data_IF_275503239052
#
_entry.id   IF_275503239052
#
_cell.length_a   1.000
_cell.length_b   1.000
_cell.length_c   1.000
_cell.angle_alpha   90.00
_cell.angle_beta   90.00
_cell.angle_gamma   90.00
#
_symmetry.space_group_name_H-M   'P 1'
#
loop_
_entity.id
_entity.type
_entity.pdbx_description
1 polymer ?
#
# COMPACT_ATOMS: atom_id res chain seq x y z
N UNK A 1 -1.51 -4.60 -9.20
CA UNK A 1 -1.41 -4.04 -10.28
C UNK A 1 -0.37 -4.18 -10.68
N UNK A 2 -0.62 -4.49 -12.29
CA UNK A 2 0.17 -4.54 -13.35
C UNK A 2 0.40 -3.33 -14.12
N UNK A 3 1.98 -2.57 -14.51
CA UNK A 3 2.64 -2.18 -15.03
C UNK A 3 3.47 -2.87 -16.27
N UNK A 4 3.56 -1.72 -16.99
CA UNK A 4 4.53 -2.32 -18.42
C UNK A 4 5.77 -3.04 -18.44
N UNK A 5 6.36 -3.20 -16.97
CA UNK A 5 7.46 -3.64 -16.53
C UNK A 5 7.18 -5.08 -15.51
N UNK A 6 5.95 -5.37 -15.63
CA UNK A 6 5.48 -6.73 -14.81
C UNK A 6 4.78 -7.78 -15.38
N UNK A 7 5.54 -8.91 -15.45
CA UNK A 7 4.90 -10.45 -16.03
C UNK A 7 3.32 -10.50 -15.44
N UNK A 8 2.32 -10.66 -15.93
CA UNK A 8 1.07 -10.61 -16.11
C UNK A 8 0.95 -12.35 -15.56
N UNK A 9 1.41 -13.40 -16.01
CA UNK A 9 0.57 -14.79 -16.12
C UNK A 9 1.19 -15.26 -14.37
N UNK A 10 2.14 -14.27 -13.30
CA UNK A 10 2.30 -14.94 -12.37
C UNK A 10 0.99 -14.27 -11.31
N UNK A 11 -0.23 -13.52 -11.48
CA UNK A 11 -1.21 -12.64 -11.19
C UNK A 11 -2.53 -13.65 -11.29
N UNK A 12 -3.20 -14.17 -10.90
CA UNK A 12 -4.45 -15.03 -11.25
C UNK A 12 -5.57 -13.56 -11.27
N UNK A 13 -5.47 -12.54 -10.93
CA UNK A 13 -6.37 -11.48 -11.20
C UNK A 13 -5.87 -9.86 -11.58
N UNK A 14 -4.99 -9.96 -12.82
CA UNK A 14 -4.23 -8.54 -13.12
C UNK A 14 -5.09 -7.40 -13.22
N UNK A 15 -4.70 -6.53 -12.71
CA UNK A 15 -5.01 -5.69 -12.73
C UNK A 15 -4.01 -4.40 -13.43
N UNK A 16 -4.78 -4.02 -14.68
CA UNK A 16 -3.37 -3.19 -15.67
C UNK A 16 -3.61 -1.71 -14.96
N UNK A 17 -2.45 -1.29 -14.52
CA UNK A 17 -2.31 0.25 -14.26
C UNK A 17 -0.85 0.69 -14.11
N UNK A 18 -0.77 2.15 -14.16
CA UNK A 18 0.51 2.64 -13.44
C UNK A 18 0.64 2.13 -11.82
N UNK A 19 1.93 1.81 -11.40
CA UNK A 19 1.96 1.72 -10.15
C UNK A 19 2.83 2.57 -9.84
N UNK A 20 3.65 3.78 -10.29
CA UNK A 20 4.48 4.63 -10.18
C UNK A 20 4.00 5.43 -9.75
N UNK A 21 2.68 5.65 -10.02
CA UNK A 21 2.54 7.20 -9.51
C UNK A 21 1.15 6.83 -8.18
N UNK A 22 1.75 7.84 -7.28
CA UNK A 22 1.56 8.27 -6.14
C UNK A 22 -0.69 8.13 -5.91
N UNK A 23 -0.67 9.10 -7.04
CA UNK A 23 -2.46 9.20 -6.99
C UNK A 23 -3.64 8.02 -8.07
N UNK A 24 -2.46 7.07 -8.49
CA UNK A 24 -2.84 5.67 -9.17
C UNK A 24 -3.05 4.83 -8.11
N UNK A 25 -1.83 4.68 -7.19
CA UNK A 25 -2.39 3.69 -6.06
C UNK A 25 -3.03 4.11 -4.99
N UNK A 26 -3.25 5.34 -4.61
CA UNK A 26 -4.50 6.27 -3.78
C UNK A 26 -5.45 5.77 -4.44
N UNK A 27 -5.60 5.72 -5.46
CA UNK A 27 -6.92 5.94 -6.33
C UNK A 27 -7.79 4.36 -5.89
N UNK A 28 -6.61 3.19 -6.50
CA UNK A 28 -6.69 2.06 -6.61
C UNK A 28 -6.77 0.76 -4.96
N UNK A 29 -6.07 1.49 -3.98
CA UNK A 29 -5.78 1.37 -2.53
C UNK A 29 -7.13 1.19 -2.16
N UNK A 30 -7.72 2.76 -2.12
CA UNK A 30 -9.04 3.44 -1.98
C UNK A 30 -10.17 1.86 -2.76
N UNK A 31 -10.36 2.16 -3.71
CA UNK A 31 -11.50 1.62 -4.43
C UNK A 31 -11.88 -0.32 -3.95
N UNK A 32 -10.32 -0.83 -4.07
CA UNK A 32 -10.51 -1.92 -3.37
C UNK A 32 -10.90 -2.21 -1.97
N UNK A 33 -10.00 -1.25 -0.84
CA UNK A 33 -10.44 -0.93 0.14
C UNK A 33 -12.17 -0.93 0.46
N UNK A 34 -12.65 -0.61 -0.72
CA UNK A 34 -14.42 0.29 -0.22
C UNK A 34 -14.98 -1.22 -0.81
N UNK A 35 -13.99 -1.85 -1.60
CA UNK A 35 -14.93 -2.97 -2.45
C UNK A 35 -15.04 -4.42 -1.22
N UNK A 36 -14.05 -4.26 -0.43
CA UNK A 36 -13.71 -5.09 0.82
C UNK A 36 -14.66 -4.86 1.78
N UNK A 37 -14.68 -3.54 2.46
CA UNK A 37 -15.87 -2.98 3.09
C UNK A 37 -17.24 -3.76 2.60
N UNK A 38 -17.46 -3.60 1.78
CA UNK A 38 -18.90 -3.80 1.17
C UNK A 38 -19.21 -5.04 1.03
N UNK A 39 -18.05 -5.84 0.38
CA UNK A 39 -18.38 -7.50 0.50
C UNK A 39 -18.27 -8.07 1.58
N UNK A 40 -17.91 -7.74 2.64
CA UNK A 40 -17.92 -8.16 4.11
C UNK A 40 -18.72 -7.92 4.62
N UNK A 41 -19.94 -6.58 4.19
CA UNK A 41 -20.99 -6.46 4.83
C UNK A 41 -22.16 -7.01 4.39
N UNK A 42 -22.03 -7.48 3.08
CA UNK A 42 -22.80 -8.53 2.17
C UNK A 42 -22.84 -9.87 3.08
N UNK A 43 -21.48 -10.27 3.09
CA UNK A 43 -21.75 -11.77 3.59
C UNK A 43 -21.39 -11.95 5.03
N UNK A 44 -21.94 -10.76 5.34
CA UNK A 44 -22.22 -10.92 7.23
C UNK A 44 -23.74 -11.01 7.09
N UNK A 45 -24.62 -10.36 5.95
CA UNK A 45 -25.73 -10.31 6.17
C UNK A 45 -26.32 -11.59 5.35
N UNK A 46 -25.77 -12.22 4.93
CA UNK A 46 -25.99 -13.66 3.93
C UNK A 46 -25.64 -14.85 4.39
N UNK A 47 -24.79 -14.68 4.96
CA UNK A 47 -24.39 -15.96 6.56
C UNK A 47 -23.66 -15.65 7.56
N UNK A 48 -24.06 -15.02 8.67
CA UNK A 48 -24.13 -14.59 10.23
C UNK A 48 -23.06 -15.80 10.39
N UNK A 49 -23.50 -16.88 10.61
CA UNK A 49 -23.33 -18.13 11.18
C UNK A 49 -21.15 -18.37 10.37
N UNK A 50 -21.13 -18.23 9.26
CA UNK A 50 -19.94 -18.47 8.14
C UNK A 50 -19.20 -17.55 8.74
N UNK A 51 -20.11 -16.08 8.84
CA UNK A 51 -19.07 -14.61 9.48
C UNK A 51 -18.80 -14.54 10.38
N UNK A 52 -19.37 -15.28 11.69
CA UNK A 52 -18.67 -15.38 12.40
C UNK A 52 -17.39 -16.85 13.19
N UNK A 53 -17.76 -17.64 12.21
CA UNK A 53 -16.62 -18.97 11.96
C UNK A 53 -15.57 -18.13 10.81
N UNK A 54 -15.79 -16.86 10.15
CA UNK A 54 -14.62 -16.48 9.57
C UNK A 54 -13.81 -15.18 10.38
N UNK A 55 -14.54 -14.88 11.20
CA UNK A 55 -14.25 -13.93 12.04
C UNK A 55 -12.57 -13.82 12.05
N UNK A 56 -11.67 -12.91 11.81
CA UNK A 56 -10.13 -13.33 11.62
C UNK A 56 -10.06 -12.95 13.61
N UNK A 57 -9.22 -14.22 13.73
CA UNK A 57 -9.11 -14.40 15.06
C UNK A 57 -8.57 -13.57 15.71
N UNK A 58 -9.69 -13.10 17.19
CA UNK A 58 -8.87 -11.71 17.65
C UNK A 58 -7.33 -12.06 17.92
N UNK A 59 -6.71 -10.62 17.67
CA UNK A 59 -4.88 -10.50 17.96
C UNK A 59 -4.64 -10.54 19.28
N UNK A 60 -4.19 -11.50 19.84
CA UNK A 60 -3.63 -11.82 20.99
C UNK A 60 -3.03 -9.87 21.46
N UNK A 61 -3.18 -9.37 22.74
CA UNK A 61 -2.66 -8.13 23.10
C UNK A 61 -1.06 -7.98 22.41
N UNK A 62 -0.34 -9.39 22.86
CA UNK A 62 0.75 -9.14 22.24
C UNK A 62 1.10 -9.15 20.58
N UNK A 63 0.39 -10.31 20.02
CA UNK A 63 0.62 -9.80 18.49
C UNK A 63 0.02 -8.46 17.37
N UNK A 64 -0.79 -7.88 18.79
CA UNK A 64 -1.44 -6.26 18.42
C UNK A 64 -0.10 -5.58 18.27
N UNK A 65 0.33 -5.80 19.79
CA UNK A 65 1.95 -4.80 20.19
C UNK A 65 3.24 -4.85 19.16
N UNK A 66 3.36 -5.87 18.48
CA UNK A 66 4.07 -6.62 17.60
C UNK A 66 3.83 -6.29 16.32
N UNK A 67 2.36 -6.20 15.89
CA UNK A 67 2.20 -5.83 14.82
C UNK A 67 2.13 -3.68 14.66
N UNK A 68 1.45 -3.19 15.69
CA UNK A 68 1.68 -1.83 16.01
C UNK A 68 3.29 -1.07 15.77
N UNK A 69 4.16 -2.24 16.48
CA UNK A 69 5.57 -1.80 16.23
C UNK A 69 6.00 -1.72 14.92
N UNK A 70 5.97 -2.95 14.38
CA UNK A 70 6.14 -2.64 12.59
C UNK A 70 5.49 -2.23 11.99
N UNK A 71 4.25 -1.81 12.14
CA UNK A 71 4.02 -0.53 11.30
C UNK A 71 4.77 1.07 11.63
N UNK A 72 4.51 0.89 12.51
CA UNK A 72 5.76 2.55 13.05
C UNK A 72 7.32 2.29 12.81
N UNK A 73 8.10 0.86 12.29
CA UNK A 73 9.16 0.63 12.13
C UNK A 73 8.88 0.76 10.34
N UNK A 74 7.97 0.60 10.01
CA UNK A 74 7.89 0.60 8.39
C UNK A 74 7.63 2.08 8.13
N UNK A 75 6.53 2.69 8.68
CA UNK A 75 6.71 4.47 8.53
C UNK A 75 7.93 5.16 8.51
N UNK A 76 8.81 4.34 9.72
CA UNK A 76 10.13 5.41 10.25
C UNK A 76 10.86 4.96 9.09
N UNK A 77 10.80 3.90 8.03
CA UNK A 77 12.07 3.53 7.03
C UNK A 77 11.16 4.45 6.48
N UNK A 78 10.48 4.27 5.83
CA UNK A 78 9.35 5.39 4.50
C UNK A 78 9.91 7.14 4.33
N UNK A 79 9.62 7.11 5.65
CA UNK A 79 10.10 8.71 6.03
C UNK A 79 11.20 8.69 5.49
N UNK A 80 12.49 7.96 6.39
CA UNK A 80 13.91 8.06 5.60
C UNK A 80 14.24 7.56 4.39
N UNK A 81 13.53 7.02 3.62
CA UNK A 81 13.32 6.56 2.18
C UNK A 81 13.10 7.77 1.33
N UNK A 82 11.69 8.71 1.73
CA UNK A 82 11.99 9.53 1.31
C UNK A 82 12.62 10.63 1.53
N UNK A 83 13.15 11.28 2.86
CA UNK A 83 13.89 11.74 3.02
C UNK A 83 15.45 12.19 1.89
N UNK A 84 15.93 10.84 2.02
CA UNK A 84 16.90 10.06 1.19
C UNK A 84 16.80 10.37 -0.75
N UNK A 85 15.69 10.20 -0.96
CA UNK A 85 15.34 10.17 -2.17
C UNK A 85 15.08 12.18 -2.40
N UNK A 86 14.61 13.09 -2.06
CA UNK A 86 14.57 14.19 -1.66
C UNK A 86 16.04 14.93 -1.57
N UNK A 87 16.86 14.85 -0.62
CA UNK A 87 18.46 14.86 -0.91
C UNK A 87 19.25 14.40 -2.18
N UNK A 88 18.68 13.11 -2.70
CA UNK A 88 19.70 12.94 -3.80
C UNK A 88 19.37 13.85 -5.21
N UNK A 89 17.73 13.93 -4.91
CA UNK A 89 16.92 15.45 -6.12
C UNK A 89 17.41 16.19 -5.59
N UNK A 90 17.58 16.81 -4.55
CA UNK A 90 18.09 18.07 -4.27
C UNK A 90 19.61 18.72 -4.90
N UNK A 91 20.49 17.63 -4.48
CA UNK A 91 21.74 17.42 -5.22
C UNK A 91 22.10 17.33 -6.95
N UNK A 92 20.72 16.70 -7.20
CA UNK A 92 20.77 16.58 -8.59
C UNK A 92 20.81 17.77 -9.42
N UNK A 93 19.64 18.92 -8.25
CA UNK A 93 19.20 20.10 -9.32
C UNK A 93 20.36 20.68 -8.94
N UNK A 94 21.01 21.06 -7.91
CA UNK A 94 21.87 22.06 -7.47
C UNK A 94 23.62 21.65 -8.46
N UNK A 95 23.84 20.78 -9.38
CA UNK A 95 24.46 20.18 -10.07
C UNK A 95 24.77 20.92 -10.97
N UNK A 96 23.22 20.31 -11.95
CA UNK A 96 22.16 20.44 -13.22
C UNK A 96 22.04 22.25 -13.21
N UNK A 97 21.88 23.22 -12.81
CA UNK A 97 22.17 24.49 -12.82
C UNK A 97 23.95 25.01 -13.10
N UNK A 98 23.47 26.13 -14.14
CA UNK A 98 24.92 26.29 -15.13
C UNK A 98 25.00 27.54 -14.24
N UNK A 99 26.31 27.57 -13.68
CA UNK A 99 26.61 29.07 -13.57
C UNK A 99 26.56 30.04 -14.26
N UNK A 100 25.47 30.68 -13.88
CA UNK A 100 24.75 32.31 -14.71
C UNK A 100 26.10 32.65 -14.59
N UNK A 101 26.70 33.21 -15.67
CA UNK A 101 27.36 34.85 -16.27
C UNK A 101 26.77 35.41 -16.57
#
# INVERSE_FOLDING_TARGET
VVDSNVDPDVIQFPIPGNDDAIRANDLLTRVIAEAVIEGRFIAQKRNPAAAAAAAPAERTPEETAVFEEQQAEARRQAAEAQASREARLAAKKTTDEPAAE
#
